data_IF_349702904124
#
_entry.id   IF_349702904124
#
_cell.length_a   1.000
_cell.length_b   1.000
_cell.length_c   1.000
_cell.angle_alpha   90.00
_cell.angle_beta   90.00
_cell.angle_gamma   90.00
#
_symmetry.space_group_name_H-M   'P 1'
#
loop_
_entity.id
_entity.type
_entity.pdbx_description
1 polymer ?
#
# COMPACT_ATOMS: atom_id res chain seq x y z
N UNK A 1 24.39 10.59 -4.68
CA UNK A 1 23.21 12.29 -4.28
C UNK A 1 23.46 11.67 -2.49
N UNK A 2 23.46 12.81 -1.96
CA UNK A 2 23.10 11.94 -0.66
C UNK A 2 22.05 11.22 -0.14
N UNK A 3 21.88 10.58 0.61
CA UNK A 3 20.88 9.57 0.78
C UNK A 3 19.78 10.31 1.35
N UNK A 4 18.25 10.25 0.83
CA UNK A 4 17.40 11.05 1.48
C UNK A 4 17.09 10.02 2.23
N UNK A 5 16.61 10.49 3.72
CA UNK A 5 15.65 9.60 4.84
C UNK A 5 14.50 10.26 4.89
N UNK A 6 13.47 9.45 4.44
CA UNK A 6 12.13 9.56 5.04
C UNK A 6 11.59 10.16 6.15
N UNK A 7 11.72 9.38 7.11
CA UNK A 7 11.97 9.28 8.51
C UNK A 7 12.22 10.92 9.02
N UNK A 8 13.17 11.54 8.36
CA UNK A 8 13.64 13.07 8.68
C UNK A 8 13.00 14.22 7.93
N UNK A 9 12.09 13.33 6.44
CA UNK A 9 11.25 14.45 6.09
C UNK A 9 9.83 14.38 7.00
N UNK A 10 9.78 13.21 7.27
CA UNK A 10 8.49 13.20 8.29
C UNK A 10 8.52 13.99 9.42
N UNK A 11 9.56 13.84 10.13
CA UNK A 11 9.76 14.83 11.12
C UNK A 11 9.48 16.86 10.71
N UNK A 12 9.38 16.86 9.41
CA UNK A 12 9.47 18.62 8.62
C UNK A 12 8.18 18.66 8.31
N UNK A 13 7.34 17.79 7.49
CA UNK A 13 5.88 17.59 6.69
C UNK A 13 5.42 16.51 6.89
N UNK A 14 4.38 16.31 6.50
CA UNK A 14 3.18 14.94 6.09
C UNK A 14 3.89 14.67 4.75
N UNK A 15 4.18 13.65 4.70
CA UNK A 15 4.39 12.95 3.28
C UNK A 15 3.44 12.69 2.50
N UNK A 16 3.65 12.56 1.13
CA UNK A 16 2.90 12.18 0.14
C UNK A 16 3.38 11.17 -0.66
N UNK A 17 2.71 9.84 -0.96
CA UNK A 17 3.31 8.77 -1.57
C UNK A 17 2.42 7.98 -2.29
N UNK A 18 2.77 6.95 -3.18
CA UNK A 18 2.21 6.30 -3.88
C UNK A 18 2.74 4.90 -3.95
N UNK A 19 1.65 4.08 -4.09
CA UNK A 19 2.08 2.60 -4.58
C UNK A 19 1.86 2.41 -5.97
N UNK A 20 2.70 1.94 -6.59
CA UNK A 20 2.65 1.12 -8.17
C UNK A 20 3.10 -0.35 -7.95
N UNK A 21 2.20 -1.28 -8.87
CA UNK A 21 2.82 -2.69 -8.70
C UNK A 21 3.09 -2.68 -10.77
N UNK A 22 4.47 -3.75 -10.48
CA UNK A 22 4.84 -4.16 -12.07
C UNK A 22 3.61 -4.49 -13.08
N UNK A 23 3.48 -4.27 -13.78
CA UNK A 23 2.65 -4.24 -15.22
C UNK A 23 2.76 -5.88 -15.49
N UNK A 24 2.05 -6.89 -15.56
CA UNK A 24 1.74 -8.03 -15.95
C UNK A 24 2.36 -8.17 -17.38
N UNK A 25 1.84 -7.54 -18.02
CA UNK A 25 2.49 -7.21 -19.97
C UNK A 25 3.70 -6.52 -20.24
N UNK A 26 4.28 -6.63 -21.02
CA UNK A 26 5.46 -5.98 -21.84
C UNK A 26 4.81 -4.40 -22.33
N UNK A 27 3.44 -4.40 -22.75
CA UNK A 27 2.58 -3.18 -23.14
C UNK A 27 2.70 -2.20 -21.58
N UNK A 28 1.87 -2.98 -21.05
CA UNK A 28 1.85 -2.43 -19.31
C UNK A 28 3.36 -1.30 -18.71
N UNK A 29 4.48 -2.26 -19.23
CA UNK A 29 5.58 -1.46 -18.50
C UNK A 29 6.20 -0.51 -19.64
N UNK A 30 6.30 -0.37 -21.11
CA UNK A 30 5.95 0.44 -21.98
C UNK A 30 5.33 1.96 -21.12
N UNK A 31 4.28 1.28 -21.11
CA UNK A 31 3.06 2.85 -20.43
C UNK A 31 3.53 2.96 -19.28
N UNK A 32 4.18 2.85 -18.05
CA UNK A 32 4.13 2.98 -16.68
C UNK A 32 5.19 4.03 -16.71
N UNK A 33 6.39 4.47 -17.30
CA UNK A 33 7.13 5.53 -17.12
C UNK A 33 6.18 7.23 -17.70
N UNK A 34 5.46 7.11 -18.87
CA UNK A 34 4.20 8.15 -18.28
C UNK A 34 3.14 8.13 -17.43
N UNK A 35 2.83 7.27 -17.00
CA UNK A 35 2.33 6.97 -15.15
C UNK A 35 2.94 7.81 -14.27
N UNK A 36 4.43 7.14 -14.26
CA UNK A 36 5.33 7.49 -13.14
C UNK A 36 5.41 8.93 -13.38
N UNK A 37 5.62 9.74 -14.50
CA UNK A 37 5.91 11.10 -14.43
C UNK A 37 4.77 12.09 -14.41
N UNK A 38 3.29 11.48 -14.39
CA UNK A 38 2.36 11.86 -14.16
C UNK A 38 1.96 12.26 -12.62
N UNK A 39 2.49 11.37 -11.85
CA UNK A 39 2.28 10.89 -10.51
C UNK A 39 3.45 12.05 -9.94
N UNK A 40 4.89 12.19 -10.44
CA UNK A 40 5.96 13.06 -10.01
C UNK A 40 5.47 14.32 -10.42
N UNK A 41 4.34 15.12 -11.11
CA UNK A 41 3.85 16.57 -10.84
C UNK A 41 3.59 16.72 -10.06
N UNK A 42 2.81 15.73 -8.82
CA UNK A 42 2.41 16.28 -7.45
C UNK A 42 3.84 16.34 -6.74
N UNK A 43 5.34 15.67 -7.06
CA UNK A 43 6.12 15.95 -6.34
C UNK A 43 6.32 14.49 -4.67
N UNK A 44 5.65 13.83 -4.92
CA UNK A 44 5.99 13.04 -4.01
C UNK A 44 6.90 12.60 -3.63
N UNK A 45 6.96 11.72 -2.09
CA UNK A 45 8.31 12.00 -1.33
C UNK A 45 8.83 10.86 -1.78
N UNK A 46 8.55 9.55 -1.86
CA UNK A 46 8.76 8.01 -2.46
C UNK A 46 7.17 7.67 -3.29
N UNK A 47 7.80 6.64 -4.14
CA UNK A 47 7.06 5.74 -4.99
C UNK A 47 7.25 4.05 -4.13
N UNK A 48 6.58 3.96 -4.01
CA UNK A 48 6.56 2.29 -3.41
C UNK A 48 5.89 1.59 -4.57
N UNK A 49 6.78 0.31 -4.43
CA UNK A 49 6.27 -0.85 -6.08
C UNK A 49 6.27 -2.04 -4.72
N UNK A 50 5.12 -2.55 -5.56
CA UNK A 50 4.82 -4.30 -5.21
C UNK A 50 5.54 -5.60 -5.74
N UNK A 51 6.01 -6.38 -4.75
CA UNK A 51 6.71 -7.65 -4.79
C UNK A 51 5.87 -8.76 -5.88
N UNK A 52 4.91 -8.50 -5.80
CA UNK A 52 4.04 -10.00 -6.13
C UNK A 52 4.11 -10.61 -4.97
N UNK A 53 3.05 -10.81 -4.55
CA UNK A 53 2.91 -11.91 -3.40
C UNK A 53 3.29 -13.36 -3.07
N UNK A 54 3.63 -13.20 -4.50
CA UNK A 54 4.38 -15.24 -4.31
C UNK A 54 5.19 -15.35 -4.81
N UNK A 55 6.06 -13.59 -4.19
CA UNK A 55 7.97 -13.77 -5.20
C UNK A 55 7.98 -14.08 -6.71
N UNK A 56 7.05 -13.44 -7.70
CA UNK A 56 7.37 -14.29 -9.24
C UNK A 56 7.58 -13.25 -9.49
N UNK A 57 8.35 -11.76 -9.25
CA UNK A 57 7.83 -10.62 -10.18
C UNK A 57 9.22 -9.43 -9.46
N UNK A 58 10.08 -10.55 -9.02
CA UNK A 58 11.08 -9.65 -8.50
C UNK A 58 11.95 -8.79 -9.85
N UNK A 59 12.04 -9.49 -11.10
CA UNK A 59 12.79 -8.61 -11.95
C UNK A 59 12.02 -7.16 -12.72
N UNK A 60 10.54 -7.52 -12.75
CA UNK A 60 10.03 -6.31 -13.10
C UNK A 60 9.67 -5.31 -11.75
N UNK A 61 9.98 -5.56 -10.86
CA UNK A 61 10.03 -4.71 -9.62
C UNK A 61 10.99 -3.80 -9.33
N UNK A 62 12.05 -4.33 -10.31
CA UNK A 62 13.78 -3.08 -9.88
C UNK A 62 13.68 -2.77 -11.21
N UNK A 63 13.28 -2.75 -12.29
CA UNK A 63 12.67 -2.35 -13.67
C UNK A 63 11.85 -1.02 -13.39
N UNK A 64 10.92 -0.96 -12.17
CA UNK A 64 9.85 -0.07 -11.62
C UNK A 64 10.56 0.77 -11.14
N UNK A 65 11.81 0.21 -9.84
CA UNK A 65 12.75 0.97 -9.34
C UNK A 65 13.19 1.77 -10.00
N UNK A 66 13.99 1.22 -11.18
CA UNK A 66 14.93 2.43 -12.10
C UNK A 66 13.78 3.35 -12.70
N UNK A 67 12.58 3.01 -13.10
CA UNK A 67 11.87 4.10 -13.71
C UNK A 67 11.42 5.11 -12.61
N UNK A 68 11.45 4.99 -11.81
CA UNK A 68 11.13 5.93 -10.42
C UNK A 68 12.11 6.35 -9.90
N UNK A 69 13.11 6.10 -10.07
CA UNK A 69 14.56 6.77 -10.10
C UNK A 69 15.00 8.08 -11.31
N UNK A 70 14.58 7.12 -12.26
CA UNK A 70 15.10 8.34 -13.56
C UNK A 70 13.97 9.50 -13.43
N UNK A 71 12.47 9.25 -12.81
CA UNK A 71 12.04 9.97 -12.42
C UNK A 71 11.47 11.29 -11.56
N UNK A 72 12.93 10.81 -10.59
CA UNK A 72 13.63 12.16 -9.83
C UNK A 72 13.15 11.78 -8.11
N UNK A 73 12.34 10.67 -8.01
CA UNK A 73 11.58 10.05 -7.05
C UNK A 73 12.34 8.86 -6.03
N UNK A 74 12.06 9.25 -5.20
CA UNK A 74 12.96 7.72 -4.20
C UNK A 74 11.78 6.55 -4.10
N UNK A 75 12.27 5.29 -4.79
CA UNK A 75 11.59 4.41 -4.57
C UNK A 75 11.49 3.38 -3.08
N UNK A 76 10.55 2.81 -3.10
CA UNK A 76 10.55 2.26 -1.63
C UNK A 76 10.40 0.72 -2.52
N UNK A 77 11.51 -0.12 -2.63
CA UNK A 77 11.01 -1.56 -3.11
C UNK A 77 9.90 -2.26 -1.52
N UNK A 78 8.92 -3.02 -2.31
CA UNK A 78 8.24 -4.23 -1.63
C UNK A 78 9.02 -5.22 -1.31
N UNK A 79 9.28 -6.25 -0.34
CA UNK A 79 10.28 -7.38 -0.13
C UNK A 79 9.70 -7.92 0.70
N UNK A 80 9.72 -9.64 0.29
CA UNK A 80 9.10 -10.65 0.75
C UNK A 80 10.19 -11.45 0.95
N UNK A 81 9.95 -12.33 2.33
CA UNK A 81 10.90 -13.50 2.50
C UNK A 81 10.35 -15.02 1.74
N UNK A 82 9.32 -14.63 1.59
CA UNK A 82 8.63 -16.01 0.30
C UNK A 82 9.74 -16.65 -0.21
N UNK A 83 9.59 -18.06 0.25
CA UNK A 83 11.07 -18.78 -1.32
C UNK A 83 12.19 -18.22 -1.02
N UNK A 84 12.63 -17.87 -0.11
CA UNK A 84 13.56 -17.12 -0.29
C UNK A 84 14.97 -17.50 1.02
N UNK A 85 16.08 -18.09 0.40
CA UNK A 85 17.28 -18.25 1.54
C UNK A 85 17.71 -16.92 1.76
N UNK A 86 18.46 -17.23 3.23
CA UNK A 86 19.44 -15.88 3.95
C UNK A 86 20.20 -15.27 2.33
N UNK A 87 20.97 -16.78 2.48
CA UNK A 87 21.78 -16.47 0.79
C UNK A 87 21.58 -14.98 -0.01
N UNK A 88 20.04 -15.81 -0.66
CA UNK A 88 19.39 -15.26 -1.85
C UNK A 88 18.79 -13.52 -1.32
N UNK A 89 18.78 -13.87 0.04
CA UNK A 89 18.01 -12.47 0.46
C UNK A 89 19.07 -11.73 0.31
N UNK A 90 20.01 -11.94 0.84
CA UNK A 90 21.63 -10.88 1.27
C UNK A 90 21.76 -10.50 -0.35
N UNK A 91 22.04 -11.03 -1.49
CA UNK A 91 22.17 -11.00 -3.03
C UNK A 91 21.24 -9.99 -3.09
N UNK A 92 20.19 -10.18 -3.24
CA UNK A 92 19.03 -9.16 -3.76
C UNK A 92 18.99 -8.35 -3.19
N UNK A 93 19.64 -7.80 -1.94
CA UNK A 93 19.60 -6.29 -0.97
C UNK A 93 20.83 -6.13 -1.88
N UNK A 94 21.96 -6.73 -1.71
CA UNK A 94 23.21 -6.25 -2.27
C UNK A 94 22.64 -4.96 -4.05
N UNK A 95 22.40 -6.42 -4.79
CA UNK A 95 21.52 -5.77 -5.88
C UNK A 95 20.66 -4.75 -6.07
N UNK A 96 19.86 -4.13 -4.92
CA UNK A 96 18.70 -3.28 -4.85
C UNK A 96 20.03 -2.03 -4.56
N UNK A 97 20.95 -2.22 -3.73
CA UNK A 97 22.05 -0.79 -3.66
C UNK A 97 22.64 -0.50 -4.40
N UNK A 98 23.51 -1.63 -5.11
CA UNK A 98 23.86 -1.81 -6.40
C UNK A 98 23.57 -0.53 -7.48
N UNK A 99 22.06 -0.57 -7.57
CA UNK A 99 21.10 -0.35 -8.18
C UNK A 99 20.60 1.19 -7.80
N UNK A 100 20.89 1.69 -6.60
CA UNK A 100 20.24 3.07 -5.82
C UNK A 100 18.83 2.63 -5.51
N UNK A 101 18.81 1.62 -4.92
CA UNK A 101 17.54 1.11 -4.01
C UNK A 101 17.68 1.14 -2.96
N UNK A 102 17.22 2.21 -2.01
CA UNK A 102 17.78 1.91 -0.21
C UNK A 102 16.98 1.75 0.93
N UNK A 103 16.08 1.99 -0.08
CA UNK A 103 14.27 1.82 0.75
C UNK A 103 13.33 0.55 0.42
N UNK A 104 13.03 -0.27 1.55
CA UNK A 104 12.28 -0.51 1.32
C UNK A 104 11.18 -1.34 2.37
N UNK A 105 9.77 -1.68 1.71
CA UNK A 105 9.08 -2.50 2.78
C UNK A 105 9.47 -4.00 3.17
N UNK A 106 8.96 -4.25 4.42
CA UNK A 106 9.80 -5.67 5.09
C UNK A 106 9.08 -6.28 4.99
N UNK A 107 8.42 -7.33 4.46
CA UNK A 107 7.19 -7.96 4.27
C UNK A 107 7.22 -9.56 4.62
N UNK A 108 6.77 -10.21 4.76
CA UNK A 108 6.24 -11.70 5.03
C UNK A 108 6.28 -12.42 3.89
N UNK A 109 5.39 -11.79 2.75
CA UNK A 109 4.41 -12.08 1.60
C UNK A 109 3.11 -13.20 2.22
N UNK A 110 2.68 -13.20 1.15
CA UNK A 110 1.49 -14.46 1.27
C UNK A 110 2.28 -15.86 1.00
N UNK A 111 1.93 -16.61 2.27
CA UNK A 111 1.85 -18.24 2.24
C UNK A 111 1.13 -18.48 0.77
N UNK A 112 1.87 -19.26 0.01
CA UNK A 112 1.62 -20.30 -1.46
C UNK A 112 0.19 -21.24 -0.70
N UNK A 113 -1.02 -21.00 -1.84
CA UNK A 113 -1.66 -21.62 -1.82
C UNK A 113 -1.13 -23.49 -1.30
N UNK A 114 -1.80 -24.36 -0.36
CA UNK A 114 -1.78 -25.61 0.22
C UNK A 114 -0.40 -25.53 0.66
N UNK A 115 0.41 -24.15 1.19
CA UNK A 115 1.54 -24.67 2.18
C UNK A 115 1.14 -23.99 3.06
N UNK A 116 2.18 -24.33 4.18
CA UNK A 116 1.94 -24.16 5.67
C UNK A 116 3.03 -23.05 6.30
N UNK A 117 4.18 -22.62 5.17
CA UNK A 117 5.01 -22.25 5.47
C UNK A 117 5.94 -21.28 4.72
N UNK A 118 6.58 -20.48 4.67
CA UNK A 118 7.60 -19.50 4.12
C UNK A 118 7.83 -20.44 2.91
N UNK A 119 8.04 -21.11 2.76
CA UNK A 119 9.14 -22.04 2.02
C UNK A 119 10.44 -21.67 1.79
N UNK A 120 11.00 -20.93 2.80
CA UNK A 120 12.09 -19.94 2.90
C UNK A 120 12.99 -20.25 4.26
N UNK A 121 14.21 -19.18 4.33
CA UNK A 121 14.76 -19.44 5.97
C UNK A 121 14.07 -18.55 6.60
N UNK A 122 13.24 -18.09 6.57
CA UNK A 122 12.61 -16.83 7.47
C UNK A 122 11.16 -17.18 7.53
N UNK A 123 10.34 -16.93 9.07
CA UNK A 123 8.97 -17.40 8.87
C UNK A 123 8.64 -16.03 8.58
N UNK A 124 9.06 -14.59 9.09
CA UNK A 124 8.42 -13.38 9.69
C UNK A 124 9.15 -12.18 8.84
N UNK A 125 8.43 -10.89 8.83
CA UNK A 125 9.24 -9.76 8.30
C UNK A 125 9.55 -9.66 9.25
N UNK A 126 9.72 -9.25 10.81
CA UNK A 126 10.85 -9.52 11.58
C UNK A 126 11.78 -9.89 11.74
N UNK A 127 12.08 -11.41 10.88
CA UNK A 127 13.40 -12.20 10.61
C UNK A 127 14.41 -11.15 9.82
N UNK A 128 13.21 -10.88 8.46
CA UNK A 128 14.29 -10.03 7.42
C UNK A 128 14.67 -8.28 7.99
N UNK A 129 13.83 -7.80 8.80
CA UNK A 129 14.15 -6.53 9.94
C UNK A 129 15.60 -6.82 10.11
N UNK A 130 15.69 -7.82 11.37
CA UNK A 130 17.06 -7.85 12.19
C UNK A 130 17.93 -8.10 11.07
N UNK A 131 17.69 -9.43 10.22
CA UNK A 131 18.84 -9.75 9.70
C UNK A 131 19.43 -8.69 8.25
N UNK A 132 18.59 -7.55 7.97
CA UNK A 132 19.24 -6.50 7.13
C UNK A 132 20.07 -5.54 7.79
N UNK A 133 19.37 -5.51 9.23
CA UNK A 133 20.01 -4.19 10.40
C UNK A 133 21.67 -5.10 10.49
N UNK A 134 21.59 -6.66 10.61
CA UNK A 134 22.80 -7.17 11.04
C UNK A 134 23.55 -6.81 9.58
N UNK A 135 23.34 -7.65 9.02
CA UNK A 135 24.33 -7.58 7.05
C UNK A 135 24.45 -5.72 6.55
N UNK A 136 23.58 -5.46 6.99
CA UNK A 136 23.81 -3.83 6.11
C UNK A 136 23.53 -2.91 6.83
N UNK A 137 23.44 -2.52 8.25
CA UNK A 137 23.44 -1.98 9.55
C UNK A 137 22.53 -0.48 8.61
N UNK A 138 22.67 0.53 8.61
CA UNK A 138 22.02 2.06 7.85
C UNK A 138 21.90 1.91 6.63
N UNK A 139 22.58 1.01 6.06
CA UNK A 139 22.40 1.22 4.39
C UNK A 139 21.13 1.25 3.86
N UNK A 140 19.99 0.21 4.45
CA UNK A 140 18.68 0.83 4.01
C UNK A 140 17.99 1.36 4.90
N UNK A 141 16.56 2.27 4.74
CA UNK A 141 15.43 2.58 5.53
C UNK A 141 14.81 1.44 5.13
N UNK A 142 13.73 0.82 6.36
CA UNK A 142 13.27 -0.22 6.22
C UNK A 142 11.88 0.21 6.94
N UNK A 143 10.72 0.26 5.80
CA UNK A 143 9.60 0.18 6.44
C UNK A 143 8.69 -1.32 6.73
N UNK A 144 7.66 -1.03 7.61
CA UNK A 144 7.41 -2.33 8.38
C UNK A 144 5.85 -2.41 8.15
N UNK A 145 5.10 -3.31 7.56
CA UNK A 145 3.29 -3.04 7.76
C UNK A 145 2.59 -3.10 8.69
N UNK A 146 1.76 -1.78 9.17
CA UNK A 146 1.36 -1.85 10.46
C UNK A 146 -0.39 -2.22 9.93
N UNK A 147 -1.40 -3.24 10.71
CA UNK A 147 -2.66 -3.92 10.39
C UNK A 147 -3.23 -2.56 11.52
N UNK A 148 -4.16 -2.08 11.31
CA UNK A 148 -4.87 -0.98 12.25
C UNK A 148 -6.11 -1.78 12.51
N UNK A 149 -6.75 -2.65 11.97
CA UNK A 149 -8.12 -3.47 12.33
C UNK A 149 -6.97 -4.51 12.78
N UNK A 150 -5.78 -4.80 12.84
CA UNK A 150 -5.27 -6.12 13.30
C UNK A 150 -4.96 -7.07 12.63
N UNK A 151 -3.99 -7.59 12.05
CA UNK A 151 -3.56 -8.61 11.62
C UNK A 151 -4.00 -10.07 11.46
N UNK A 152 -4.66 -10.52 10.64
CA UNK A 152 -5.63 -12.12 10.35
C UNK A 152 -5.13 -12.97 10.70
N UNK A 153 -3.35 -13.46 10.80
CA UNK A 153 -3.32 -14.38 11.64
C UNK A 153 -2.80 -13.92 13.11
N UNK A 154 -3.09 -12.81 13.24
CA UNK A 154 -2.96 -12.67 14.78
C UNK A 154 -4.05 -13.08 15.86
N UNK A 155 -3.92 -13.46 16.81
CA UNK A 155 -4.83 -13.47 17.76
C UNK A 155 -5.83 -12.86 17.99
N UNK A 156 -4.98 -11.55 18.49
CA UNK A 156 -5.86 -10.58 18.78
C UNK A 156 -5.09 -9.19 18.33
N UNK A 157 -5.65 -7.66 18.47
CA UNK A 157 -5.12 -6.65 18.56
C UNK A 157 -3.79 -6.68 19.19
N UNK A 158 -3.27 -6.55 20.14
CA UNK A 158 -2.58 -6.52 21.24
C UNK A 158 -1.29 -7.49 21.06
N UNK A 159 -2.04 -8.66 20.52
CA UNK A 159 -0.78 -9.99 20.14
C UNK A 159 0.09 -9.06 18.33
N UNK A 160 -0.73 -8.71 17.63
CA UNK A 160 -0.61 -7.58 16.72
C UNK A 160 0.80 -6.69 16.91
N UNK A 161 0.25 -5.52 17.96
CA UNK A 161 0.86 -4.81 18.48
C UNK A 161 2.48 -4.83 18.80
N UNK A 162 1.93 -6.15 19.51
CA UNK A 162 3.35 -6.78 20.25
C UNK A 162 4.54 -6.94 19.01
N UNK A 163 3.84 -7.46 17.85
CA UNK A 163 4.90 -8.00 16.93
C UNK A 163 5.20 -6.56 16.50
N UNK A 164 4.81 -5.83 16.15
CA UNK A 164 5.04 -4.26 15.61
C UNK A 164 5.69 -3.45 16.72
N UNK A 165 5.83 -3.67 17.85
CA UNK A 165 7.15 -3.14 19.06
C UNK A 165 8.31 -4.12 18.48
N UNK A 166 7.50 -5.35 18.12
CA UNK A 166 9.44 -6.31 17.49
C UNK A 166 9.72 -5.43 16.22
N UNK A 167 9.77 -5.69 15.52
CA UNK A 167 9.88 -4.85 14.16
C UNK A 167 10.31 -3.90 14.37
N UNK A 168 10.20 -2.82 15.24
CA UNK A 168 10.87 -1.63 16.07
C UNK A 168 11.76 -2.03 16.56
N UNK A 169 11.73 -2.80 17.52
CA UNK A 169 13.00 -3.02 17.95
C UNK A 169 14.18 -3.67 17.87
N UNK A 170 13.98 -4.40 16.36
CA UNK A 170 15.04 -5.17 15.31
C UNK A 170 15.16 -4.29 14.19
N UNK A 171 15.08 -2.87 14.21
CA UNK A 171 15.40 -1.82 14.12
C UNK A 171 14.42 -1.04 12.55
N UNK A 172 13.18 -1.58 12.70
CA UNK A 172 12.04 -1.06 11.60
C UNK A 172 12.61 1.13 11.50
N UNK A 173 12.50 1.46 10.53
CA UNK A 173 12.45 2.99 10.70
C UNK A 173 11.22 3.76 10.61
N UNK A 174 10.20 2.89 10.25
CA UNK A 174 8.23 3.79 10.10
C UNK A 174 7.30 2.25 9.70
N UNK A 175 6.16 2.82 9.97
CA UNK A 175 4.78 2.24 9.50
C UNK A 175 4.81 2.58 8.71
N UNK A 176 4.53 1.79 7.49
CA UNK A 176 3.32 1.79 5.99
C UNK A 176 2.31 0.87 6.67
N UNK A 177 0.69 1.13 6.79
CA UNK A 177 0.01 0.48 6.86
C UNK A 177 -0.85 0.06 5.73
N UNK A 178 -1.58 -1.40 6.36
CA UNK A 178 -2.83 -1.58 5.12
C UNK A 178 -3.90 -0.68 5.26
N UNK A 179 -4.32 -0.25 4.36
CA UNK A 179 -5.68 -0.08 4.46
C UNK A 179 -6.64 0.19 5.31
N UNK A 180 -7.32 1.32 5.94
CA UNK A 180 -8.28 0.74 6.80
C UNK A 180 -9.58 2.04 6.23
N UNK A 181 -10.77 1.75 6.11
CA UNK A 181 -12.11 2.70 6.22
C UNK A 181 -12.57 2.94 7.45
N UNK A 182 -12.15 2.31 8.95
CA UNK A 182 -12.60 2.56 9.82
C UNK A 182 -11.91 3.63 11.17
N UNK A 183 -12.34 4.74 10.51
CA UNK A 183 -11.29 5.85 11.38
C UNK A 183 -11.09 5.78 12.84
N UNK A 184 -12.63 5.49 13.27
CA UNK A 184 -12.61 5.41 15.03
C UNK A 184 -11.01 4.19 15.22
N UNK A 185 -11.93 3.22 14.56
CA UNK A 185 -10.71 1.59 14.98
C UNK A 185 -9.01 2.10 14.41
N UNK A 186 -8.74 2.86 13.84
CA UNK A 186 -7.79 3.44 13.01
C UNK A 186 -6.64 4.21 14.27
N UNK A 187 -8.03 5.40 15.22
CA UNK A 187 -7.54 6.18 16.38
C UNK A 187 -7.56 5.37 17.24
N UNK A 188 -7.85 4.02 17.66
CA UNK A 188 -7.65 3.15 18.42
C UNK A 188 -6.74 2.32 18.91
N UNK A 189 -6.02 2.04 17.45
CA UNK A 189 -5.36 1.34 17.24
C UNK A 189 -3.97 2.21 17.35
N UNK A 190 -4.23 3.66 16.99
CA UNK A 190 -2.74 4.60 16.96
C UNK A 190 -2.44 4.51 18.47
N UNK A 191 -3.17 5.08 19.03
CA UNK A 191 -3.31 4.92 20.90
C UNK A 191 -2.76 4.08 21.43
N UNK A 192 -3.17 3.04 21.04
CA UNK A 192 -2.51 1.67 21.56
C UNK A 192 -1.37 1.19 21.18
N UNK A 193 -0.77 1.61 20.00
CA UNK A 193 0.52 1.42 19.41
C UNK A 193 1.72 2.53 20.08
N UNK A 194 1.47 3.78 20.42
CA UNK A 194 1.79 4.88 21.29
C UNK A 194 1.94 4.16 22.32
N UNK A 195 0.54 3.63 23.34
CA UNK A 195 0.94 3.30 25.02
C UNK A 195 1.80 2.21 24.72
N UNK A 196 2.20 1.36 24.11
CA UNK A 196 2.61 0.62 23.69
C UNK A 196 4.26 0.45 23.44
N UNK A 197 4.92 1.88 23.41
CA UNK A 197 6.23 2.29 22.84
C UNK A 197 6.44 2.25 21.42
N UNK A 198 5.93 1.89 20.92
CA UNK A 198 6.11 2.17 19.37
C UNK A 198 6.12 3.77 19.21
N UNK A 199 7.02 3.94 18.60
CA UNK A 199 7.64 5.71 18.47
C UNK A 199 7.83 5.40 16.76
N UNK A 200 7.70 4.87 16.10
CA UNK A 200 8.06 5.02 14.57
C UNK A 200 6.66 5.64 14.07
N UNK A 201 7.42 6.73 12.72
CA UNK A 201 6.11 7.25 12.00
C UNK A 201 5.25 6.47 11.41
N UNK A 202 4.30 7.19 11.17
CA UNK A 202 3.39 6.00 10.74
C UNK A 202 2.66 6.97 9.04
N UNK A 203 2.89 5.97 7.96
CA UNK A 203 2.51 6.46 6.73
C UNK A 203 0.99 6.04 6.53
N UNK A 204 0.06 6.40 5.97
CA UNK A 204 -1.15 5.75 5.91
C UNK A 204 -1.65 5.14 4.54
N UNK A 205 -1.80 4.02 4.57
CA UNK A 205 -2.15 3.37 3.44
C UNK A 205 -3.91 3.59 2.71
N UNK A 206 -3.93 4.04 1.80
CA UNK A 206 -5.51 4.35 1.52
C UNK A 206 -5.77 3.87 -0.02
N UNK A 207 -6.53 3.13 0.11
CA UNK A 207 -7.25 2.45 -1.30
C UNK A 207 -8.48 3.29 -2.05
N UNK A 208 -8.16 4.20 -3.03
CA UNK A 208 -9.04 5.02 -3.21
C UNK A 208 -10.50 4.15 -4.09
N UNK A 209 -11.65 4.83 -3.16
CA UNK A 209 -12.73 3.86 -3.94
C UNK A 209 -13.45 4.37 -5.13
N UNK A 210 -13.17 3.28 -6.45
CA UNK A 210 -13.16 4.18 -7.60
C UNK A 210 -14.30 2.62 -8.79
N UNK A 211 -14.25 1.93 -7.75
CA UNK A 211 -14.96 0.65 -8.33
C UNK A 211 -15.20 0.12 -7.12
N UNK A 212 -16.71 -0.24 -7.73
CA UNK A 212 -17.18 -1.05 -6.60
C UNK A 212 -17.25 -2.45 -6.74
N UNK A 213 -16.82 -3.18 -7.61
CA UNK A 213 -16.69 -4.93 -7.21
C UNK A 213 -14.99 -5.06 -6.73
N UNK A 214 -14.25 -4.31 -7.04
CA UNK A 214 -12.78 -3.93 -6.51
C UNK A 214 -12.97 -3.85 -5.05
N UNK A 215 -13.30 -2.74 -4.80
CA UNK A 215 -13.41 -2.20 -3.10
C UNK A 215 -14.24 -3.73 -2.93
N UNK A 216 -15.62 -4.16 -2.90
CA UNK A 216 -15.60 -5.36 -2.34
C UNK A 216 -14.88 -6.54 -2.00
N UNK A 217 -14.14 -6.90 -3.32
CA UNK A 217 -13.28 -8.18 -3.75
C UNK A 217 -11.98 -7.75 -2.61
N UNK A 218 -11.85 -6.32 -2.10
CA UNK A 218 -10.57 -5.77 -1.15
C UNK A 218 -11.31 -6.26 0.07
N UNK A 219 -12.53 -5.66 0.65
CA UNK A 219 -12.88 -6.18 1.95
C UNK A 219 -12.97 -7.42 2.34
N UNK A 220 -13.27 -8.44 1.60
CA UNK A 220 -13.25 -9.79 1.35
C UNK A 220 -12.48 -10.39 1.25
N UNK A 221 -10.75 -9.83 1.16
CA UNK A 221 -9.73 -10.35 0.74
C UNK A 221 -9.32 -10.80 2.15
N UNK A 222 -7.87 -11.48 2.19
CA UNK A 222 -7.24 -11.73 3.29
C UNK A 222 -6.27 -10.63 3.86
N UNK A 223 -6.77 -9.28 3.90
CA UNK A 223 -6.06 -8.22 4.17
C UNK A 223 -6.69 -7.63 5.73
N UNK A 224 -7.35 -7.91 6.05
CA UNK A 224 -8.28 -7.74 7.57
C UNK A 224 -8.72 -6.72 7.80
N UNK A 225 -8.75 -5.86 6.75
CA UNK A 225 -10.20 -4.27 6.71
C UNK A 225 -11.26 -4.82 6.76
N UNK A 226 -11.84 -4.16 7.93
CA UNK A 226 -13.49 -4.31 7.29
C UNK A 226 -14.05 -3.23 7.14
N UNK A 227 -15.60 -3.45 6.27
CA UNK A 227 -16.40 -2.80 5.39
C UNK A 227 -16.64 -2.15 6.53
N UNK A 228 -16.42 -0.44 6.63
CA UNK A 228 -17.69 0.27 7.74
C UNK A 228 -18.66 0.71 7.17
N UNK A 229 -19.70 1.34 8.12
CA UNK A 229 -21.24 1.64 7.81
C UNK A 229 -21.20 2.48 7.04
N UNK A 230 -20.36 3.52 6.47
CA UNK A 230 -20.94 4.19 5.51
C UNK A 230 -20.13 4.20 4.24
N UNK A 231 -19.35 3.25 4.06
CA UNK A 231 -19.06 2.31 2.90
C UNK A 231 -19.63 1.42 2.64
N UNK A 232 -20.26 0.78 3.15
CA UNK A 232 -21.61 0.21 3.03
C UNK A 232 -22.46 0.65 2.58
N UNK A 233 -23.05 1.76 2.96
CA UNK A 233 -24.02 2.63 2.69
C UNK A 233 -23.90 2.99 1.07
N UNK A 234 -23.36 3.66 1.01
CA UNK A 234 -22.45 3.63 -0.17
C UNK A 234 -22.59 2.59 -1.36
N UNK A 235 -21.53 1.39 -0.92
CA UNK A 235 -21.84 0.48 -2.26
C UNK A 235 -23.22 0.14 -2.52
N UNK A 236 -24.48 -0.32 -0.96
CA UNK A 236 -25.72 0.02 -1.32
C UNK A 236 -26.45 0.71 -2.20
N UNK A 237 -26.47 2.03 -1.99
CA UNK A 237 -26.73 3.27 -2.59
C UNK A 237 -26.56 2.89 -3.82
N UNK A 238 -25.55 2.75 -4.96
CA UNK A 238 -24.98 2.21 -6.03
C UNK A 238 -25.15 1.24 -6.55
N UNK A 239 -26.04 -0.59 -5.61
CA UNK A 239 -25.83 -1.28 -6.33
C UNK A 239 -25.82 -2.00 -7.82
N UNK A 240 -24.25 -2.34 -8.16
CA UNK A 240 -24.16 -2.41 -9.51
C UNK A 240 -24.12 -3.76 -10.04
N UNK A 241 -24.09 -4.99 -8.70
CA UNK A 241 -24.22 -6.33 -9.11
C UNK A 241 -26.33 -6.83 -10.07
N UNK A 242 -25.89 -7.11 -10.90
CA UNK A 242 -26.75 -7.60 -11.90
C UNK A 242 -27.55 -8.16 -10.61
N UNK A 243 -28.80 -8.08 -10.96
CA UNK A 243 -30.24 -8.69 -10.35
C UNK A 243 -30.38 -10.19 -11.01
N UNK A 244 -29.55 -11.25 -10.71
CA UNK A 244 -30.30 -12.68 -11.55
C UNK A 244 -31.70 -12.48 -11.85
N UNK A 245 -32.33 -12.39 -11.87
CA UNK A 245 -33.95 -12.30 -12.61
C UNK A 245 -34.23 -11.05 -13.63
N UNK A 246 -32.99 -9.63 -13.17
CA UNK A 246 -32.49 -8.98 -14.69
C UNK A 246 -33.18 -9.68 -16.00
N UNK A 247 -33.74 -8.96 -16.70
CA UNK A 247 -33.59 -9.18 -18.25
C UNK A 247 -32.06 -9.02 -18.55
N UNK A 248 -31.60 -10.18 -19.68
CA UNK A 248 -30.22 -9.84 -20.55
C UNK A 248 -30.54 -9.70 -21.67
N UNK A 249 -29.49 -8.24 -22.37
CA UNK A 249 -29.56 -7.74 -23.15
C UNK A 249 -29.07 -9.21 -24.70
N UNK A 250 -28.68 -9.20 -26.08
CA UNK A 250 -28.38 -9.62 -26.55
C UNK A 250 -26.60 -10.46 -26.23
N UNK A 251 -26.00 -9.56 -25.65
CA UNK A 251 -25.14 -9.98 -25.01
C UNK A 251 -24.70 -10.80 -23.80
N UNK A 252 -25.57 -11.21 -23.35
CA UNK A 252 -26.13 -11.65 -21.61
C UNK A 252 -25.78 -10.68 -20.88
N UNK A 253 -25.37 -9.64 -21.00
CA UNK A 253 -25.26 -8.44 -19.77
C UNK A 253 -26.23 -8.10 -19.20
N UNK A 254 -26.68 -8.05 -17.71
CA UNK A 254 -28.29 -7.15 -17.19
C UNK A 254 -28.03 -6.23 -18.15
N UNK A 255 -29.69 -6.23 -18.38
CA UNK A 255 -30.27 -5.01 -19.25
C UNK A 255 -30.54 -3.86 -18.17
N UNK A 256 -29.71 -3.09 -17.43
CA UNK A 256 -30.10 -1.37 -16.97
C UNK A 256 -29.38 -0.72 -17.57
N UNK A 257 -31.00 -0.03 -17.80
CA UNK A 257 -30.46 1.65 -18.90
C UNK A 257 -29.93 2.60 -17.92
N UNK A 258 -29.48 2.41 -16.72
CA UNK A 258 -28.88 3.08 -16.27
C UNK A 258 -27.52 3.10 -15.14
N UNK A 259 -27.43 1.22 -15.23
CA UNK A 259 -26.23 1.30 -15.52
C UNK A 259 -24.54 2.05 -15.54
N UNK A 260 -24.17 2.74 -16.71
CA UNK A 260 -23.27 3.62 -16.74
C UNK A 260 -23.49 4.73 -15.90
N UNK A 261 -24.93 4.90 -15.28
CA UNK A 261 -24.54 6.47 -15.20
C UNK A 261 -24.70 5.80 -13.43
N UNK A 262 -24.93 5.16 -12.88
CA UNK A 262 -24.95 4.20 -11.65
C UNK A 262 -23.39 3.90 -11.31
N UNK A 263 -22.67 3.69 -12.45
CA UNK A 263 -21.03 3.31 -12.26
C UNK A 263 -20.18 4.45 -12.66
N UNK A 264 -21.25 6.17 -12.74
CA UNK A 264 -20.42 7.25 -12.80
C UNK A 264 -20.48 8.03 -11.17
N UNK A 265 -21.84 7.88 -10.66
CA UNK A 265 -22.19 7.97 -9.61
C UNK A 265 -21.69 7.49 -8.45
N UNK A 266 -21.20 6.35 -8.21
CA UNK A 266 -20.48 5.36 -7.68
C UNK A 266 -18.87 6.13 -7.53
N UNK A 267 -18.36 6.17 -8.69
CA UNK A 267 -17.41 6.77 -8.81
C UNK A 267 -16.76 8.02 -7.79
N UNK A 268 -17.82 9.03 -8.29
CA UNK A 268 -17.78 10.52 -8.08
C UNK A 268 -18.20 10.24 -6.34
N UNK A 269 -19.35 9.64 -5.81
CA UNK A 269 -19.51 9.22 -4.27
C UNK A 269 -18.10 8.36 -3.63
N UNK A 270 -17.74 7.59 -4.18
CA UNK A 270 -16.44 7.36 -3.88
C UNK A 270 -15.12 8.11 -3.72
N UNK A 271 -14.75 8.96 -5.21
CA UNK A 271 -13.62 10.13 -4.54
C UNK A 271 -13.92 10.97 -3.81
N UNK A 272 -15.51 10.91 -2.82
CA UNK A 272 -15.40 12.18 -2.14
C UNK A 272 -15.44 11.64 -0.78
N UNK A 273 -16.01 10.35 -0.59
CA UNK A 273 -15.53 9.45 0.48
C UNK A 273 -13.51 9.40 0.86
N UNK A 274 -12.69 8.93 -0.22
CA UNK A 274 -11.46 8.93 -0.17
C UNK A 274 -10.80 10.18 -0.20
N UNK A 275 -11.54 11.60 -0.34
CA UNK A 275 -11.40 12.44 -0.14
C UNK A 275 -11.73 12.91 1.66
N UNK A 276 -12.57 12.33 2.06
CA UNK A 276 -12.73 12.79 3.73
C UNK A 276 -12.17 11.99 4.51
N UNK A 277 -11.67 10.76 3.79
CA UNK A 277 -10.73 10.07 4.63
C UNK A 277 -9.66 10.81 5.13
N UNK A 278 -9.04 10.60 3.83
CA UNK A 278 -7.38 11.58 3.37
C UNK A 278 -7.41 12.73 4.37
N UNK A 279 -8.31 13.74 5.01
CA UNK A 279 -8.67 14.91 5.40
C UNK A 279 -9.04 14.51 7.19
N UNK A 280 -9.36 13.12 7.77
CA UNK A 280 -10.06 12.96 8.43
C UNK A 280 -7.94 11.98 8.92
N UNK A 281 -7.70 11.52 8.07
CA UNK A 281 -6.26 11.10 8.72
C UNK A 281 -5.04 12.03 9.04
N UNK A 282 -5.53 13.23 7.68
CA UNK A 282 -4.38 14.35 7.84
C UNK A 282 -4.67 15.27 9.39
N UNK A 283 -6.22 15.50 9.88
CA UNK A 283 -6.93 15.76 11.38
C UNK A 283 -5.72 15.17 12.56
N UNK A 284 -5.55 13.72 12.30
CA UNK A 284 -5.25 12.97 13.36
C UNK A 284 -3.72 13.36 13.26
N UNK A 285 -3.07 13.74 12.52
CA UNK A 285 -1.35 14.26 12.64
C UNK A 285 -0.80 13.03 12.19
N UNK A 286 -0.70 11.99 11.40
CA UNK A 286 0.05 11.06 10.80
C UNK A 286 0.28 11.45 10.03
N UNK A 287 1.90 10.84 9.65
CA UNK A 287 3.49 11.16 9.17
C UNK A 287 3.12 11.06 7.66
N UNK A 288 2.37 10.21 6.97
CA UNK A 288 2.15 10.59 5.99
C UNK A 288 0.80 9.76 5.39
N UNK A 289 0.21 9.83 3.70
CA UNK A 289 -0.16 9.63 3.27
C UNK A 289 0.25 8.76 1.89
N UNK A 290 -0.46 7.44 2.26
CA UNK A 290 0.16 6.75 0.83
C UNK A 290 -0.84 5.98 0.44
N UNK A 291 -1.14 6.56 -0.96
CA UNK A 291 -1.84 6.03 -1.94
C UNK A 291 -1.67 5.32 -2.41
N UNK A 292 -2.34 4.14 -2.72
CA UNK A 292 -2.58 2.88 -3.92
C UNK A 292 -2.91 3.18 -5.21
N UNK A 293 -2.01 3.96 -5.89
CA UNK A 293 -2.48 4.38 -7.52
C UNK A 293 -2.92 3.27 -8.13
N UNK A 294 -2.44 2.36 -7.97
CA UNK A 294 -3.40 0.96 -8.86
C UNK A 294 -2.54 1.36 -10.60
N UNK A 295 -1.56 1.72 -10.76
CA UNK A 295 -1.43 2.57 -12.41
C UNK A 295 -2.62 3.55 -12.32
N UNK A 296 -3.50 4.34 -11.84
CA UNK A 296 -4.17 5.00 -13.13
C UNK A 296 -4.55 6.46 -11.91
N UNK A 297 -3.04 6.82 -12.40
CA UNK A 297 -3.07 8.23 -12.73
C UNK A 297 -4.04 9.47 -12.52
N UNK A 298 -4.80 8.99 -13.22
CA UNK A 298 -5.83 10.12 -13.70
C UNK A 298 -6.93 10.42 -12.32
N UNK A 299 -7.50 9.04 -11.71
CA UNK A 299 -8.10 9.34 -11.04
C UNK A 299 -7.45 9.80 -9.25
N UNK A 300 -5.97 9.24 -9.22
CA UNK A 300 -5.87 9.83 -8.11
C UNK A 300 -5.29 11.41 -8.18
N UNK A 301 -4.59 11.50 -9.52
CA UNK A 301 -4.69 13.06 -9.47
C UNK A 301 -5.84 13.84 -9.31
N UNK A 302 -6.62 13.61 -9.20
CA UNK A 302 -8.25 14.43 -9.40
C UNK A 302 -7.99 14.26 -7.61
N UNK A 303 -8.20 13.36 -6.83
CA UNK A 303 -8.22 12.90 -5.59
C UNK A 303 -7.31 14.28 -4.72
N UNK A 304 -5.90 13.90 -5.08
CA UNK A 304 -4.92 14.95 -4.98
C UNK A 304 -5.28 16.45 -4.81
N UNK A 305 -6.11 16.94 -6.11
CA UNK A 305 -5.91 18.18 -6.15
C UNK A 305 -7.27 18.51 -5.45
N UNK A 306 -8.31 17.94 -5.37
CA UNK A 306 -9.92 18.30 -4.38
C UNK A 306 -9.33 18.25 -3.31
N UNK A 307 -8.94 16.93 -2.69
CA UNK A 307 -8.01 17.07 -0.75
C UNK A 307 -7.18 18.37 -0.81
N UNK A 308 -6.56 19.18 -1.78
CA UNK A 308 -5.55 20.28 -1.31
C UNK A 308 -4.31 19.63 -0.59
N UNK A 309 -4.04 18.24 -0.95
CA UNK A 309 -2.99 17.75 -0.46
C UNK A 309 -1.24 18.23 -1.28
N UNK A 310 -1.74 18.84 -2.28
CA UNK A 310 -1.00 18.98 -3.30
C UNK A 310 -1.67 20.13 -4.25
N UNK A 311 -0.63 21.23 -4.26
CA UNK A 311 -1.02 21.96 -6.04
C UNK A 311 -0.11 21.98 -7.06
N UNK A 312 -0.56 21.34 -8.35
CA UNK A 312 0.19 21.23 -9.60
C UNK A 312 0.67 22.65 -9.10
N UNK A 313 2.60 22.85 -9.47
CA UNK A 313 3.02 24.11 -10.18
C UNK A 313 3.11 24.27 -11.27
#
# INVERSE_FOLDING_TARGET
MAKVKLTDLMKEKQLLSFELFPPKTDKGMENLPGTIEKLCEFKPEYISCTYGAGGGNVGRNREVCQEIIKAGTVPVTHFTVIKNTKEGIKQQLEQYLAEGVDHMLALRGDIPLGETTTCGDFDYATDLVAFTRKEFGDKFEIAVAGSPEGHIACRSLDADIAVLKMKQDNGADYIMTQLSWDMEQFKVWLDKIRSAGVTMPVDVGIMPILDQAATINMALSRNGCVMERELARLISKYWLFPNPFAAKDAEGKPFDMFYDQKVRDFKEAGIEYTIKQIDAYRALGVDGIHLYALNKWQDVSRIIKESGMRTLI
#
